data_IF_628287162447
#
_entry.id   IF_628287162447
#
_cell.length_a   1.000
_cell.length_b   1.000
_cell.length_c   1.000
_cell.angle_alpha   90.00
_cell.angle_beta   90.00
_cell.angle_gamma   90.00
#
_symmetry.space_group_name_H-M   'P 1'
#
loop_
_entity.id
_entity.type
_entity.pdbx_description
1 polymer ?
#
# COMPACT_ATOMS: atom_id res chain seq x y z
N UNK A 1 6.54 1.90 -3.95
CA UNK A 1 6.92 2.54 -2.91
C UNK A 1 7.95 1.77 -2.33
N UNK A 2 8.61 2.34 -1.01
CA UNK A 2 9.48 1.90 0.15
C UNK A 2 8.67 1.63 1.42
N UNK A 3 8.97 0.84 2.41
CA UNK A 3 8.30 1.00 3.76
C UNK A 3 8.65 -0.17 5.22
N UNK A 4 9.05 -0.43 5.96
CA UNK A 4 9.30 -1.25 6.69
C UNK A 4 8.01 -2.52 7.28
N UNK A 5 7.78 -3.41 6.25
CA UNK A 5 6.07 -3.91 5.77
C UNK A 5 6.39 -5.06 6.83
N UNK A 6 7.39 -5.88 7.45
CA UNK A 6 7.63 -7.06 8.44
C UNK A 6 8.09 -7.03 9.96
N UNK A 7 8.89 -5.32 10.02
CA UNK A 7 9.06 -4.30 11.25
C UNK A 7 10.55 -5.38 11.49
N UNK A 8 11.33 -5.60 10.04
CA UNK A 8 12.69 -5.85 10.64
C UNK A 8 13.60 -4.54 10.73
N UNK A 9 13.47 -3.34 10.82
CA UNK A 9 13.93 -2.10 10.28
C UNK A 9 14.76 -1.62 9.42
N UNK A 10 14.17 -2.80 8.06
CA UNK A 10 14.65 -2.28 6.86
C UNK A 10 13.75 -2.20 5.90
N UNK A 11 13.77 -1.33 4.96
CA UNK A 11 12.36 -0.70 4.04
C UNK A 11 12.44 -2.27 3.19
N UNK A 12 11.49 -2.24 2.80
CA UNK A 12 10.50 -3.34 1.62
C UNK A 12 10.44 -2.84 0.32
N UNK A 13 9.18 -3.40 -0.35
CA UNK A 13 8.87 -3.18 -1.41
C UNK A 13 7.86 -3.34 -1.61
N UNK A 14 6.41 -2.28 -2.10
CA UNK A 14 5.40 -2.35 -2.66
C UNK A 14 5.35 -1.54 -3.99
N UNK A 15 3.95 -2.43 -4.97
CA UNK A 15 4.13 -2.00 -6.23
C UNK A 15 3.12 -2.27 -6.46
N UNK A 16 2.42 -1.75 -7.63
CA UNK A 16 1.08 -1.92 -8.49
C UNK A 16 1.71 -2.55 -10.21
N UNK A 17 0.89 -3.80 -10.56
CA UNK A 17 1.37 -3.82 -12.28
C UNK A 17 0.60 -3.21 -12.67
N UNK A 18 0.83 -2.93 -14.21
CA UNK A 18 0.37 -2.52 -15.28
C UNK A 18 -1.48 -2.07 -15.26
N UNK A 19 -1.68 -2.95 -14.70
CA UNK A 19 -3.24 -3.72 -14.73
C UNK A 19 -3.68 -2.99 -13.27
N UNK A 20 -2.89 -2.65 -12.59
CA UNK A 20 -3.15 -1.86 -11.49
C UNK A 20 -3.79 -3.31 -9.85
N UNK A 21 -3.11 -4.45 -10.03
CA UNK A 21 -3.14 -5.38 -9.25
C UNK A 21 -1.99 -5.09 -8.26
N UNK A 22 -2.03 -5.52 -6.94
CA UNK A 22 -1.15 -4.79 -5.75
C UNK A 22 -0.29 -5.87 -5.48
N UNK A 23 1.48 -5.77 -4.83
CA UNK A 23 1.65 -6.55 -4.52
C UNK A 23 2.97 -6.25 -3.65
N UNK A 24 3.42 -6.72 -2.58
CA UNK A 24 4.49 -6.55 -1.83
C UNK A 24 5.85 -7.38 -2.01
N UNK A 25 6.81 -7.23 -1.45
CA UNK A 25 7.73 -7.95 -1.13
C UNK A 25 9.01 -7.74 0.29
N UNK A 26 9.52 -8.41 1.20
CA UNK A 26 9.95 -8.03 1.98
C UNK A 26 11.47 -8.60 2.34
N UNK A 27 11.55 -9.50 1.15
CA UNK A 27 13.39 -10.33 0.70
C UNK A 27 13.91 -9.92 -0.29
N UNK A 28 12.70 -8.99 -1.42
CA UNK A 28 13.25 -8.71 -2.93
C UNK A 28 13.60 -9.97 -4.11
N UNK A 29 12.60 -11.08 -3.45
CA UNK A 29 13.00 -11.83 -4.03
C UNK A 29 11.28 -12.76 -4.51
N UNK A 30 10.68 -12.67 -3.50
CA UNK A 30 8.85 -12.81 -3.66
C UNK A 30 8.12 -12.17 -3.41
N UNK A 31 7.20 -11.45 -4.69
CA UNK A 31 6.11 -10.60 -4.22
C UNK A 31 5.29 -11.57 -4.33
N UNK A 32 4.27 -11.19 -3.33
CA UNK A 32 3.13 -11.43 -2.46
C UNK A 32 1.91 -10.92 -2.87
N UNK A 33 0.97 -11.68 -3.39
CA UNK A 33 -0.51 -10.57 -3.59
C UNK A 33 -1.41 -10.20 -2.77
N UNK A 34 -1.78 -8.76 -2.62
CA UNK A 34 -2.86 -8.37 -1.74
C UNK A 34 -3.85 -7.62 -2.86
N UNK A 35 -5.38 -8.69 -2.43
CA UNK A 35 -6.25 -9.19 -3.12
C UNK A 35 -6.78 -7.32 -3.46
N UNK A 36 -7.33 -7.23 -4.81
CA UNK A 36 -7.93 -5.71 -4.89
C UNK A 36 -6.71 -4.77 -6.31
N UNK A 37 -7.68 -3.98 -7.11
CA UNK A 37 -7.30 -3.03 -7.97
C UNK A 37 -6.73 -1.20 -7.62
N UNK A 38 -6.02 -0.96 -7.38
CA UNK A 38 -5.40 0.45 -7.56
C UNK A 38 -5.03 0.99 -8.46
N UNK A 39 -5.23 2.18 -8.72
CA UNK A 39 -4.23 3.25 -9.72
C UNK A 39 -2.98 3.95 -9.22
N UNK A 40 -2.80 4.15 -7.58
CA UNK A 40 -1.94 5.08 -6.96
C UNK A 40 -2.24 4.12 -5.74
N UNK A 41 -1.00 3.98 -5.13
CA UNK A 41 -0.13 3.24 -3.65
C UNK A 41 0.58 4.43 -3.20
N UNK A 42 0.55 4.32 -1.57
CA UNK A 42 1.31 4.92 -1.20
C UNK A 42 1.29 3.66 0.38
N UNK A 43 2.40 4.50 0.89
CA UNK A 43 2.99 3.83 2.66
C UNK A 43 3.15 4.40 3.47
N UNK A 44 3.10 3.91 4.66
CA UNK A 44 3.41 4.74 5.79
C UNK A 44 2.58 3.95 7.24
N UNK A 45 2.81 4.67 8.29
CA UNK A 45 2.89 3.85 9.19
C UNK A 45 0.89 4.44 9.97
N UNK A 46 0.07 3.91 10.12
CA UNK A 46 -1.19 4.90 9.34
C UNK A 46 -1.89 4.20 10.96
N UNK A 47 -1.56 3.05 11.27
CA UNK A 47 -1.79 2.75 13.39
C UNK A 47 -1.05 2.79 13.96
N UNK A 48 0.01 3.18 13.61
CA UNK A 48 0.73 3.18 15.21
C UNK A 48 1.89 2.33 15.44
N UNK A 49 1.76 0.93 14.52
CA UNK A 49 2.61 -0.46 15.28
C UNK A 49 4.12 -0.30 15.31
N UNK A 50 4.81 0.89 14.21
CA UNK A 50 5.90 0.94 14.10
C UNK A 50 6.32 0.34 12.72
N UNK A 51 5.12 -0.52 11.55
CA UNK A 51 5.30 -0.81 10.35
C UNK A 51 5.12 0.04 9.84
N UNK A 52 5.03 -0.03 8.52
CA UNK A 52 4.45 0.41 7.64
C UNK A 52 3.34 0.09 6.63
N UNK A 53 2.44 1.04 6.46
CA UNK A 53 0.78 0.08 6.26
C UNK A 53 0.93 0.95 4.78
N UNK A 54 -0.64 0.61 3.99
CA UNK A 54 -0.69 0.93 2.89
C UNK A 54 -2.03 1.71 2.37
N UNK A 55 -1.60 2.79 1.69
CA UNK A 55 -3.17 3.43 1.66
C UNK A 55 -2.91 3.73 -0.47
N UNK A 56 -4.25 4.00 -0.93
CA UNK A 56 -4.18 4.30 -2.70
C UNK A 56 -5.34 4.78 -3.00
N UNK A 57 -5.68 4.59 -4.32
CA UNK A 57 -6.82 5.32 -4.72
C UNK A 57 -7.50 4.13 -5.69
N UNK A 58 -8.52 3.88 -5.90
CA UNK A 58 -9.16 3.23 -6.84
C UNK A 58 -9.39 3.86 -7.75
N UNK A 59 -9.40 3.46 -9.26
CA UNK A 59 -9.56 3.91 -10.87
C UNK A 59 -10.92 4.93 -10.72
N UNK A 60 -11.70 4.61 -9.78
CA UNK A 60 -12.90 5.67 -9.43
C UNK A 60 -12.77 6.75 -8.59
N UNK A 61 -11.70 7.07 -7.78
CA UNK A 61 -11.55 7.86 -7.20
C UNK A 61 -11.43 7.51 -5.42
N UNK A 62 -12.16 6.57 -5.72
CA UNK A 62 -11.95 5.79 -4.06
C UNK A 62 -10.95 5.83 -3.26
N UNK A 63 -10.83 6.07 -1.83
CA UNK A 63 -9.58 6.51 -0.96
C UNK A 63 -10.35 5.08 -0.26
N UNK A 64 -8.60 4.05 -0.27
CA UNK A 64 -8.73 2.31 0.57
C UNK A 64 -7.72 2.39 1.15
N UNK A 65 -7.13 2.22 2.46
CA UNK A 65 -6.15 1.63 3.16
C UNK A 65 -6.13 0.60 3.75
N UNK A 66 -4.46 -0.04 4.14
CA UNK A 66 -5.11 -1.89 4.70
C UNK A 66 -3.26 -1.90 5.61
N UNK A 67 -3.62 -2.07 6.44
CA UNK A 67 -2.73 -2.19 7.96
C UNK A 67 -2.43 -3.84 7.95
N UNK A 68 -2.98 -4.69 7.92
CA UNK A 68 -2.94 -5.86 7.52
C UNK A 68 -2.37 -6.95 6.07
N UNK A 69 -2.28 -5.69 4.95
CA UNK A 69 -2.12 -6.91 4.09
C UNK A 69 -3.20 -7.42 2.68
N UNK A 70 -4.21 -8.05 3.61
CA UNK A 70 -5.15 -8.24 3.43
C UNK A 70 -6.32 -8.48 3.03
N UNK A 71 -6.95 -6.89 3.71
CA UNK A 71 -8.21 -6.53 2.87
C UNK A 71 -8.19 -5.05 3.14
N UNK A 72 -8.65 -4.09 2.28
CA UNK A 72 -8.71 -3.15 2.03
C UNK A 72 -9.88 -2.49 2.58
N UNK A 73 -10.03 -1.04 3.50
CA UNK A 73 -10.49 -0.67 4.20
C UNK A 73 -10.93 0.86 3.59
N UNK A 74 -12.18 0.84 3.53
CA UNK A 74 -12.15 2.02 2.56
C UNK A 74 -12.32 3.36 3.09
N UNK A 75 -11.37 4.38 3.44
CA UNK A 75 -11.64 5.71 3.72
C UNK A 75 -12.56 6.62 3.20
N UNK A 76 -13.51 6.89 3.41
CA UNK A 76 -14.77 7.47 2.60
C UNK A 76 -14.05 8.76 1.92
N UNK A 77 -14.97 9.03 1.09
CA UNK A 77 -14.42 10.39 0.13
C UNK A 77 -13.80 9.36 -1.50
N UNK A 78 -13.72 10.33 -2.08
CA UNK A 78 -13.20 10.53 -3.53
C UNK A 78 -12.15 11.80 -3.56
N UNK A 79 -11.06 11.37 -4.21
CA UNK A 79 -9.69 11.76 -4.48
C UNK A 79 -9.69 11.88 -5.84
N UNK A 80 -8.70 13.54 -6.82
CA UNK A 80 -8.06 12.67 -7.76
C UNK A 80 -6.81 12.85 -7.78
N UNK A 81 -6.16 12.32 -6.53
CA UNK A 81 -4.89 12.21 -6.13
C UNK A 81 -4.58 11.73 -5.09
N UNK A 82 -3.57 11.12 -4.91
CA UNK A 82 -2.91 10.66 -2.93
C UNK A 82 -1.62 10.74 -3.51
N UNK A 83 -0.92 11.94 -2.50
CA UNK A 83 0.28 11.98 -2.29
C UNK A 83 0.64 11.30 -1.02
N UNK A 84 1.90 10.68 -1.18
CA UNK A 84 2.78 9.96 0.09
C UNK A 84 3.97 10.70 -0.09
N UNK A 85 4.48 11.04 1.24
CA UNK A 85 5.91 11.24 1.76
C UNK A 85 6.73 10.27 1.02
N UNK A 86 7.90 10.91 1.00
CA UNK A 86 9.06 9.86 0.52
C UNK A 86 9.76 9.71 1.72
N UNK A 87 9.97 8.58 2.33
CA UNK A 87 10.60 7.96 3.76
C UNK A 87 11.57 7.61 3.14
#
# INVERSE_FOLDING_TARGET
>A
MAGDFDGDGTADLAGLTANGGIYYSTDFVRWQNIPGMLVRLVAGDFDGDGQADLAGLAGNGGVYYSTSFTNWVYATGVLANLAGSSE
#
